data_IF_318311821476
#
_entry.id   IF_318311821476
#
_cell.length_a   1.000
_cell.length_b   1.000
_cell.length_c   1.000
_cell.angle_alpha   90.00
_cell.angle_beta   90.00
_cell.angle_gamma   90.00
#
_symmetry.space_group_name_H-M   'P 1'
#
loop_
_entity.id
_entity.type
_entity.pdbx_description
1 polymer ?
#
# COMPACT_ATOMS: atom_id res chain seq x y z
N UNK A 1 13.80 -15.54 -37.26
CA UNK A 1 13.96 -14.30 -36.73
C UNK A 1 14.56 -12.96 -37.49
N UNK A 2 15.95 -13.44 -37.55
CA UNK A 2 17.44 -12.40 -37.46
C UNK A 2 17.00 -11.99 -39.44
N UNK A 3 16.32 -13.51 -39.89
CA UNK A 3 16.44 -13.05 -41.27
C UNK A 3 15.48 -11.73 -42.07
N UNK A 4 14.49 -11.97 -41.39
CA UNK A 4 13.44 -10.65 -41.36
C UNK A 4 13.04 -9.52 -40.57
N UNK A 5 14.24 -8.96 -39.96
CA UNK A 5 14.92 -7.80 -39.52
C UNK A 5 15.75 -7.36 -40.67
N UNK A 6 16.33 -8.19 -41.73
CA UNK A 6 17.25 -7.39 -42.69
C UNK A 6 16.71 -6.69 -43.91
N UNK A 7 15.22 -7.20 -43.87
CA UNK A 7 14.75 -6.62 -45.37
C UNK A 7 13.47 -5.25 -44.27
N UNK A 8 14.01 -4.83 -43.20
CA UNK A 8 12.72 -3.87 -43.03
C UNK A 8 13.51 -2.78 -42.89
N UNK A 9 12.56 -1.49 -42.78
CA UNK A 9 13.20 -0.34 -42.90
C UNK A 9 13.32 0.46 -41.83
N UNK A 10 14.08 1.21 -41.96
CA UNK A 10 14.53 2.39 -40.62
C UNK A 10 13.09 2.24 -39.70
N UNK A 11 12.21 2.60 -40.25
CA UNK A 11 10.59 2.96 -39.10
C UNK A 11 10.68 1.37 -38.37
N UNK A 12 10.29 0.48 -39.43
CA UNK A 12 9.38 -0.85 -39.30
C UNK A 12 10.58 -1.44 -37.41
N UNK A 13 12.11 -0.97 -37.97
CA UNK A 13 12.92 -1.23 -36.89
C UNK A 13 12.40 -0.29 -35.55
N UNK A 14 11.92 0.80 -35.63
CA UNK A 14 11.75 1.88 -34.72
C UNK A 14 10.96 0.95 -34.14
N UNK A 15 9.65 0.59 -34.27
CA UNK A 15 8.10 0.11 -33.98
C UNK A 15 8.17 -1.59 -33.54
N UNK A 16 9.18 -2.09 -34.11
CA UNK A 16 9.65 -3.27 -33.21
C UNK A 16 10.20 -3.03 -32.31
N UNK A 17 11.14 -2.03 -31.86
CA UNK A 17 12.23 -1.40 -30.96
C UNK A 17 11.05 -1.13 -29.63
N UNK A 18 10.41 -0.13 -30.12
CA UNK A 18 8.69 0.27 -29.23
C UNK A 18 7.84 -0.64 -28.31
N UNK A 19 7.53 -1.60 -28.85
CA UNK A 19 6.99 -2.54 -29.56
C UNK A 19 7.71 -3.41 -28.15
N UNK A 20 9.01 -4.08 -28.64
CA UNK A 20 9.59 -5.05 -27.42
C UNK A 20 9.36 -3.99 -26.13
N UNK A 21 10.31 -3.13 -26.62
CA UNK A 21 10.56 -2.57 -24.94
C UNK A 21 9.05 -2.10 -23.82
N UNK A 22 7.57 -1.91 -24.34
CA UNK A 22 6.51 -2.37 -23.85
C UNK A 22 6.17 -3.66 -23.41
N UNK A 23 6.80 -4.58 -24.29
CA UNK A 23 6.88 -5.73 -23.68
C UNK A 23 7.38 -6.38 -22.81
N UNK A 24 8.94 -6.17 -22.51
CA UNK A 24 9.17 -6.64 -21.54
C UNK A 24 8.85 -5.60 -20.10
N UNK A 25 8.28 -4.19 -20.21
CA UNK A 25 8.12 -3.19 -18.83
C UNK A 25 6.96 -4.16 -18.71
N UNK A 26 5.90 -4.72 -19.56
CA UNK A 26 4.91 -5.38 -18.99
C UNK A 26 5.54 -6.58 -18.30
N UNK A 27 6.19 -7.29 -18.71
CA UNK A 27 6.51 -8.86 -17.99
C UNK A 27 7.67 -8.62 -16.47
N UNK A 28 8.24 -7.33 -16.58
CA UNK A 28 8.49 -6.54 -15.48
C UNK A 28 7.59 -6.56 -13.92
N UNK A 29 6.29 -5.54 -15.18
CA UNK A 29 5.49 -5.22 -13.81
C UNK A 29 4.29 -6.17 -13.18
N UNK A 30 4.31 -7.74 -14.15
CA UNK A 30 3.82 -8.36 -13.76
C UNK A 30 4.61 -9.43 -13.00
N UNK A 31 5.63 -9.45 -12.52
CA UNK A 31 6.49 -10.03 -11.76
C UNK A 31 7.04 -9.12 -10.47
N UNK A 32 6.86 -8.04 -10.74
CA UNK A 32 7.14 -6.78 -9.56
C UNK A 32 6.45 -6.53 -8.74
N UNK A 33 4.50 -6.70 -9.13
CA UNK A 33 3.51 -6.58 -8.69
C UNK A 33 3.50 -7.82 -7.27
N UNK A 34 3.29 -9.05 -7.91
CA UNK A 34 3.40 -9.98 -6.88
C UNK A 34 4.52 -9.96 -5.89
N UNK A 35 5.83 -9.87 -6.06
CA UNK A 35 6.84 -9.28 -5.19
C UNK A 35 6.37 -8.44 -4.37
N UNK A 36 6.77 -7.19 -4.41
CA UNK A 36 6.03 -6.19 -3.86
C UNK A 36 4.81 -6.18 -2.55
N UNK A 37 3.45 -6.77 -3.52
CA UNK A 37 2.61 -7.86 -2.24
C UNK A 37 3.53 -8.28 -1.30
N UNK A 38 3.91 -9.33 -1.65
CA UNK A 38 4.48 -10.49 -0.45
C UNK A 38 5.49 -9.79 0.41
N UNK A 39 6.48 -9.10 -0.09
CA UNK A 39 7.19 -8.17 0.81
C UNK A 39 6.33 -7.22 1.51
N UNK A 40 5.23 -6.35 0.98
CA UNK A 40 4.50 -5.53 2.12
C UNK A 40 3.64 -6.15 3.10
N UNK A 41 3.22 -7.76 2.88
CA UNK A 41 2.80 -8.49 3.89
C UNK A 41 3.77 -8.77 5.07
N UNK A 42 4.82 -9.19 5.12
CA UNK A 42 6.16 -9.30 5.48
C UNK A 42 6.56 -7.95 6.31
N UNK A 43 6.51 -7.04 5.70
CA UNK A 43 7.65 -5.71 6.28
C UNK A 43 5.94 -5.17 7.28
N UNK A 44 6.38 -5.68 8.32
CA UNK A 44 5.18 -5.49 9.72
C UNK A 44 6.59 -4.73 10.71
N UNK A 45 5.55 -3.15 10.86
CA UNK A 45 6.14 -2.45 12.21
C UNK A 45 4.98 -1.94 13.04
N UNK A 46 5.70 -1.79 14.33
CA UNK A 46 5.25 -1.45 15.69
C UNK A 46 5.35 -0.34 15.65
N UNK A 47 4.08 0.65 15.87
CA UNK A 47 3.88 2.21 16.60
C UNK A 47 3.20 2.57 17.51
N UNK A 48 3.94 3.03 18.45
CA UNK A 48 3.38 3.39 19.63
C UNK A 48 2.99 4.95 19.68
N UNK A 49 1.99 5.26 20.54
CA UNK A 49 1.95 6.70 20.30
C UNK A 49 -0.15 7.06 20.95
N UNK A 50 -0.03 8.36 21.03
CA UNK A 50 -1.34 8.69 21.21
C UNK A 50 -2.25 9.06 19.82
N UNK A 51 -3.43 8.84 19.96
CA UNK A 51 -4.24 8.50 18.62
C UNK A 51 -4.11 10.60 19.02
N UNK A 52 -3.99 11.57 17.60
CA UNK A 52 -4.03 13.14 17.86
C UNK A 52 -5.59 12.86 16.86
N UNK A 53 -5.80 12.33 15.66
CA UNK A 53 -6.47 12.63 15.08
C UNK A 53 -6.84 11.31 14.04
N UNK A 54 -8.31 11.42 13.33
CA UNK A 54 -9.03 10.59 13.17
C UNK A 54 -10.15 10.92 12.22
N UNK A 55 -9.88 10.59 10.78
CA UNK A 55 -10.81 10.96 9.90
C UNK A 55 -10.90 9.74 8.60
N UNK A 56 -11.79 10.16 7.95
CA UNK A 56 -12.19 8.86 7.12
C UNK A 56 -11.99 9.85 5.77
N UNK A 57 -11.41 9.73 4.38
CA UNK A 57 -11.36 9.94 3.50
C UNK A 57 -11.84 8.78 2.05
N UNK A 58 -13.36 9.45 1.54
CA UNK A 58 -13.49 9.31 0.58
C UNK A 58 -12.98 8.81 -0.49
N UNK A 59 -12.73 8.37 -1.17
CA UNK A 59 -12.02 7.66 -2.69
C UNK A 59 -12.73 6.90 -3.50
N UNK A 60 -13.72 7.73 -4.47
CA UNK A 60 -15.23 7.48 -5.35
C UNK A 60 -15.87 6.46 -4.95
N UNK A 61 -15.95 5.26 -4.84
CA UNK A 61 -17.49 4.66 -3.72
C UNK A 61 -17.00 4.16 -2.49
N UNK A 62 -15.74 4.14 -1.90
CA UNK A 62 -15.14 3.71 -0.84
C UNK A 62 -14.53 4.30 -0.01
N UNK A 63 -15.02 4.28 1.74
CA UNK A 63 -14.27 5.48 2.56
C UNK A 63 -13.40 4.46 2.76
N UNK A 64 -12.38 5.09 2.97
CA UNK A 64 -10.60 4.78 3.53
C UNK A 64 -10.86 5.65 4.75
N UNK A 65 -10.37 4.16 5.92
CA UNK A 65 -9.81 5.12 7.50
C UNK A 65 -8.87 5.45 7.82
N UNK A 66 -8.40 6.72 8.31
CA UNK A 66 -7.20 7.04 8.94
C UNK A 66 -6.81 7.01 10.07
N UNK A 67 -5.96 6.61 11.23
CA UNK A 67 -5.63 7.56 12.35
C UNK A 67 -4.25 7.63 12.32
N UNK A 68 -4.36 9.07 13.13
CA UNK A 68 -2.97 9.97 13.45
C UNK A 68 -2.24 9.86 14.52
N UNK A 69 -1.20 9.47 14.97
CA UNK A 69 -0.63 9.34 16.16
C UNK A 69 0.28 10.84 16.30
N UNK A 70 0.45 11.03 17.64
CA UNK A 70 1.29 12.10 18.03
C UNK A 70 2.80 12.38 17.32
N UNK A 71 3.37 11.31 17.18
CA UNK A 71 4.66 11.44 15.67
C UNK A 71 4.49 11.93 14.78
N UNK A 72 3.09 12.07 14.71
CA UNK A 72 2.58 12.89 13.32
C UNK A 72 2.67 11.31 12.49
N UNK A 73 2.75 10.07 12.94
CA UNK A 73 2.45 9.13 11.82
C UNK A 73 1.11 8.90 11.36
N UNK A 74 1.09 8.94 9.77
CA UNK A 74 -0.30 8.68 9.38
C UNK A 74 -0.75 7.04 9.15
N UNK A 75 -1.65 6.25 9.61
CA UNK A 75 -1.89 4.80 8.82
C UNK A 75 -3.11 4.93 9.00
N UNK A 76 -3.39 3.88 7.63
CA UNK A 76 -4.96 3.46 7.55
C UNK A 76 -5.29 2.22 8.09
N UNK A 77 -6.65 2.48 8.17
CA UNK A 77 -7.41 1.34 8.42
C UNK A 77 -8.42 0.76 7.59
N UNK A 78 -7.74 0.00 6.49
CA UNK A 78 -8.38 -0.50 5.29
C UNK A 78 -8.17 -2.34 5.52
N UNK A 79 -9.60 -3.05 4.77
CA UNK A 79 -9.43 -4.45 5.06
C UNK A 79 -8.09 -5.11 4.58
N UNK A 80 -7.60 -6.15 5.17
CA UNK A 80 -6.26 -7.01 5.33
C UNK A 80 -6.74 -8.91 4.54
N UNK A 81 -7.23 -8.70 2.89
CA UNK A 81 -7.79 -9.98 3.05
C UNK A 81 -6.81 -11.31 3.43
N UNK A 82 -5.26 -10.94 3.40
CA UNK A 82 -4.71 -12.23 3.57
C UNK A 82 -4.17 -12.14 4.72
N UNK A 83 -4.56 -11.30 5.99
CA UNK A 83 -4.63 -11.67 7.46
C UNK A 83 -6.02 -11.48 7.86
N UNK A 84 -6.93 -11.79 7.14
CA UNK A 84 -8.79 -12.01 7.43
C UNK A 84 -9.17 -10.71 8.52
N UNK A 85 -8.52 -9.46 8.35
CA UNK A 85 -9.02 -8.21 8.99
C UNK A 85 -10.11 -7.52 8.10
N UNK A 86 -11.32 -8.03 8.19
CA UNK A 86 -12.45 -7.37 7.78
C UNK A 86 -13.02 -6.69 8.60
N UNK A 87 -12.73 -5.74 9.68
CA UNK A 87 -13.54 -5.13 10.87
C UNK A 87 -12.99 -3.59 11.00
N UNK A 88 -12.17 -3.31 9.43
CA UNK A 88 -11.75 -1.28 9.51
C UNK A 88 -13.19 -1.21 10.71
N UNK A 89 -14.33 -1.14 9.94
CA UNK A 89 -15.21 0.21 10.96
C UNK A 89 -15.15 -0.01 11.83
N UNK A 90 -15.33 -1.22 12.79
CA UNK A 90 -15.03 -1.24 13.81
C UNK A 90 -14.43 -1.36 14.98
N UNK A 91 -13.22 -1.33 13.88
CA UNK A 91 -12.48 -0.55 14.69
C UNK A 91 -12.07 0.66 14.82
N UNK A 92 -12.46 1.43 13.58
CA UNK A 92 -12.46 2.72 13.80
C UNK A 92 -13.24 3.85 14.87
N UNK A 93 -14.24 2.93 15.15
CA UNK A 93 -15.57 3.08 15.87
C UNK A 93 -15.02 3.03 17.13
N UNK A 94 -14.18 2.14 17.91
CA UNK A 94 -14.01 1.92 18.71
C UNK A 94 -12.57 2.58 19.24
N UNK A 95 -11.77 3.24 18.70
CA UNK A 95 -11.02 4.17 18.67
C UNK A 95 -11.15 5.62 18.72
N UNK A 96 -10.62 6.16 20.02
CA UNK A 96 -11.08 8.28 20.27
C UNK A 96 -9.49 8.34 20.18
N UNK A 97 -9.42 9.93 19.73
CA UNK A 97 -8.71 10.96 20.20
C UNK A 97 -8.22 11.29 21.30
N UNK A 98 -7.06 10.91 22.02
CA UNK A 98 -6.69 10.59 22.98
C UNK A 98 -5.75 9.43 23.61
N UNK A 99 -6.45 8.66 22.98
CA UNK A 99 -6.06 6.97 22.95
C UNK A 99 -4.92 7.18 22.96
N UNK A 100 -4.25 5.66 23.86
CA UNK A 100 -2.79 5.49 24.20
C UNK A 100 -2.82 4.42 23.12
N UNK A 101 -2.12 4.54 21.85
CA UNK A 101 -2.44 3.12 21.27
C UNK A 101 -0.99 2.30 21.28
N UNK A 102 -1.02 1.13 20.90
CA UNK A 102 0.31 0.20 20.20
C UNK A 102 -0.63 -0.59 19.12
N UNK A 103 -0.12 0.19 17.88
CA UNK A 103 -0.67 -0.41 16.18
C UNK A 103 0.27 -1.13 15.83
N UNK A 104 -0.03 -1.93 14.89
CA UNK A 104 0.69 -3.00 14.26
C UNK A 104 0.01 -2.71 12.95
N UNK A 105 1.54 -2.54 11.67
CA UNK A 105 1.35 -2.28 10.49
C UNK A 105 1.66 -3.18 9.73
N UNK A 106 1.40 -3.52 8.07
CA UNK A 106 1.72 -3.84 7.57
C UNK A 106 2.21 -2.84 5.92
N UNK A 107 3.32 -3.55 5.50
CA UNK A 107 3.56 -2.23 4.09
C UNK A 107 4.39 -0.83 4.44
N UNK A 108 4.47 -0.42 3.70
CA UNK A 108 5.25 0.96 3.20
C UNK A 108 4.85 2.03 3.72
N UNK A 109 5.21 3.20 4.22
CA UNK A 109 4.89 4.75 4.05
C UNK A 109 5.79 4.53 2.70
N UNK A 110 5.05 5.17 1.68
CA UNK A 110 5.64 5.56 0.27
C UNK A 110 4.74 7.15 -0.33
N UNK A 111 5.74 8.09 0.46
CA UNK A 111 5.01 9.72 0.24
C UNK A 111 4.31 10.08 -1.32
N UNK A 112 5.57 9.52 -2.36
CA UNK A 112 5.10 10.08 -3.39
C UNK A 112 3.54 9.22 -4.00
N UNK A 113 3.36 7.85 -4.16
CA UNK A 113 2.63 6.91 -4.25
C UNK A 113 1.25 7.63 -3.53
N UNK A 114 1.41 8.38 -2.31
CA UNK A 114 0.36 8.37 -0.59
C UNK A 114 -0.36 7.66 -0.88
N UNK A 115 1.00 6.47 -0.32
CA UNK A 115 0.84 4.88 0.36
C UNK A 115 1.14 5.15 2.23
N UNK A 116 0.70 4.38 2.78
CA UNK A 116 0.34 4.03 4.19
C UNK A 116 0.51 3.16 4.52
N UNK A 117 1.56 2.87 5.63
CA UNK A 117 1.25 1.49 5.96
C UNK A 117 -0.36 1.35 6.60
N UNK A 118 -0.28 -0.36 6.81
CA UNK A 118 -2.44 -0.48 7.10
C UNK A 118 -2.36 -1.02 8.39
N UNK A 119 -2.56 -0.78 9.05
CA UNK A 119 -2.98 -1.84 10.50
C UNK A 119 -3.70 -2.73 10.49
N UNK A 120 -2.84 -3.56 11.53
CA UNK A 120 -3.89 -4.95 11.30
C UNK A 120 -3.69 -5.65 12.53
N UNK A 121 -3.53 -5.32 13.81
CA UNK A 121 -3.96 -5.32 15.27
C UNK A 121 -3.91 -3.70 15.70
N UNK A 122 -4.63 -3.18 17.16
CA UNK A 122 -4.63 -2.39 17.64
C UNK A 122 -4.75 -2.86 18.86
N UNK A 123 -3.84 -2.30 20.01
CA UNK A 123 -4.26 -2.15 21.47
C UNK A 123 -4.14 -1.14 21.95
N UNK A 124 -5.15 -0.39 22.70
CA UNK A 124 -4.87 0.23 23.89
C UNK A 124 -3.85 0.26 25.39
N UNK A 125 -3.00 0.80 24.94
CA UNK A 125 -2.43 1.11 26.16
C UNK A 125 -3.09 1.63 27.07
N UNK A 126 -3.39 0.91 28.03
CA UNK A 126 -4.01 1.90 29.18
C UNK A 126 -3.05 2.17 30.12
N UNK A 127 -2.37 3.33 30.87
CA UNK A 127 -2.21 3.70 31.82
C UNK A 127 -2.54 2.52 33.14
N UNK A 128 -1.79 1.89 33.45
CA UNK A 128 -1.63 1.56 34.77
C UNK A 128 -1.94 2.32 35.89
#
# INVERSE_FOLDING_TARGET
MIKKLKNMDGFDIFIVGILSLFGITALLLVVALPIYTVASYQHKEVHQGTITDKYNKRQDKEDKFYIVLDNKQVIENSDLLFKKKFASADIQARLKVGDKVKVKTIGYRIHFLNLYPVLYEVKKVDKQ
#
